data_IF_752556193822
#
_entry.id   IF_752556193822
#
_cell.length_a   1.000
_cell.length_b   1.000
_cell.length_c   1.000
_cell.angle_alpha   90.00
_cell.angle_beta   90.00
_cell.angle_gamma   90.00
#
_symmetry.space_group_name_H-M   'P 1'
#
loop_
_entity.id
_entity.type
_entity.pdbx_description
1 polymer ?
#
# COMPACT_ATOMS: atom_id res chain seq x y z
N UNK A 1 -15.15 23.03 41.34
CA UNK A 1 -14.25 21.84 41.71
C UNK A 1 -14.55 20.78 40.38
N UNK A 2 -13.48 20.60 39.67
CA UNK A 2 -13.63 19.91 38.75
C UNK A 2 -13.42 18.61 38.70
N UNK A 3 -14.80 17.54 38.80
CA UNK A 3 -15.04 16.42 38.37
C UNK A 3 -13.77 15.67 37.81
N UNK A 4 -12.51 15.04 37.92
CA UNK A 4 -11.73 14.42 37.19
C UNK A 4 -12.43 13.12 37.01
N UNK A 5 -12.67 12.43 35.63
CA UNK A 5 -13.39 11.41 35.54
C UNK A 5 -11.57 9.91 35.53
N UNK A 6 -12.25 8.82 35.44
CA UNK A 6 -11.11 7.88 35.70
C UNK A 6 -10.61 7.67 34.33
N UNK A 7 -9.47 7.29 33.76
CA UNK A 7 -9.37 7.04 32.27
C UNK A 7 -8.82 5.51 32.75
N UNK A 8 -9.48 4.71 31.72
CA UNK A 8 -9.37 3.24 31.25
C UNK A 8 -8.28 2.97 30.91
N UNK A 9 -7.78 1.93 31.67
CA UNK A 9 -6.21 1.49 31.43
C UNK A 9 -6.50 0.36 30.62
N UNK A 10 -5.84 0.80 29.41
CA UNK A 10 -5.62 -0.32 27.82
C UNK A 10 -4.61 -1.35 27.98
N UNK A 11 -5.11 -2.30 28.48
CA UNK A 11 -3.73 -3.66 28.72
C UNK A 11 -3.82 -3.94 26.93
N UNK A 12 -2.91 -4.02 26.51
CA UNK A 12 -2.18 -4.60 25.31
C UNK A 12 -2.20 -6.05 25.06
N UNK A 13 -3.27 -7.00 24.64
CA UNK A 13 -3.61 -7.97 24.27
C UNK A 13 -2.36 -8.81 23.32
N UNK A 14 -1.93 -9.43 23.67
CA UNK A 14 -1.03 -10.04 22.74
C UNK A 14 -1.32 -11.21 22.12
N UNK A 15 -1.99 -11.21 20.61
CA UNK A 15 -2.31 -12.48 20.36
C UNK A 15 -1.32 -13.61 19.21
N UNK A 16 -1.37 -14.26 20.06
CA UNK A 16 0.09 -15.58 19.34
C UNK A 16 -1.19 -16.55 18.27
N UNK A 17 -1.14 -16.00 17.24
CA UNK A 17 -1.73 -16.86 16.38
C UNK A 17 -0.65 -18.32 15.76
N UNK A 18 -1.26 -19.04 16.64
CA UNK A 18 -0.97 -20.78 16.15
C UNK A 18 -1.85 -21.58 14.76
N UNK A 19 -0.97 -21.85 14.18
CA UNK A 19 -1.32 -21.60 12.31
C UNK A 19 -2.06 -23.14 12.27
N UNK A 20 -2.23 -23.79 13.25
CA UNK A 20 -3.15 -25.15 12.92
C UNK A 20 -4.54 -25.44 13.57
N UNK A 21 -5.25 -24.88 12.84
CA UNK A 21 -6.86 -25.20 12.85
C UNK A 21 -7.41 -24.26 11.60
N UNK A 22 -7.90 -25.30 10.94
CA UNK A 22 -8.69 -24.26 9.88
C UNK A 22 -10.04 -24.64 10.13
N UNK A 23 -10.76 -24.02 11.04
CA UNK A 23 -12.08 -24.07 11.26
C UNK A 23 -12.39 -22.62 12.15
N UNK A 24 -13.03 -21.51 11.54
CA UNK A 24 -13.85 -20.79 11.77
C UNK A 24 -15.26 -21.00 12.06
N UNK A 25 -15.19 -21.02 13.53
CA UNK A 25 -16.58 -20.54 13.54
C UNK A 25 -17.21 -19.73 13.26
N UNK A 26 -18.29 -19.06 13.17
CA UNK A 26 -18.94 -18.30 12.62
C UNK A 26 -19.92 -17.95 13.86
N UNK A 27 -19.83 -16.68 14.86
CA UNK A 27 -20.82 -16.31 15.57
C UNK A 27 -21.51 -14.93 15.16
N UNK A 28 -23.38 -16.01 15.17
CA UNK A 28 -23.97 -15.41 14.98
C UNK A 28 -24.50 -14.67 16.01
N UNK A 29 -24.62 -13.12 16.07
CA UNK A 29 -25.23 -12.33 16.72
C UNK A 29 -26.46 -12.07 16.15
N UNK A 30 -27.17 -12.87 16.24
CA UNK A 30 -28.78 -12.95 16.22
C UNK A 30 -29.17 -11.82 17.08
N UNK A 31 -29.24 -10.43 17.18
CA UNK A 31 -30.20 -9.65 18.06
C UNK A 31 -31.61 -9.82 17.97
N UNK A 32 -32.01 -10.51 18.84
CA UNK A 32 -33.04 -10.26 19.80
C UNK A 32 -34.20 -9.84 19.39
N UNK A 33 -35.85 -10.49 18.22
CA UNK A 33 -37.16 -10.54 18.41
C UNK A 33 -37.28 -11.05 19.67
N UNK A 34 -37.77 -9.97 20.65
CA UNK A 34 -38.32 -10.19 22.05
C UNK A 34 -39.89 -10.12 22.28
N UNK A 35 -40.20 -11.03 22.76
CA UNK A 35 -42.20 -10.58 22.46
C UNK A 35 -42.96 -9.97 21.67
N UNK A 36 -44.55 -11.02 21.44
CA UNK A 36 -45.21 -11.87 22.07
C UNK A 36 -46.08 -12.55 21.37
N UNK A 37 -45.91 -13.97 21.00
CA UNK A 37 -46.98 -14.62 20.72
C UNK A 37 -47.96 -14.98 21.48
N UNK A 38 -48.88 -14.58 22.22
CA UNK A 38 -49.49 -15.13 22.94
C UNK A 38 -51.04 -14.90 22.46
N UNK A 39 -52.19 -15.92 21.89
CA UNK A 39 -52.85 -16.20 22.76
C UNK A 39 -54.35 -14.96 21.94
N UNK A 40 -54.84 -15.11 20.93
CA UNK A 40 -56.03 -15.11 20.41
C UNK A 40 -56.67 -15.88 21.00
N UNK A 41 -57.56 -16.57 21.79
CA UNK A 41 -59.17 -16.90 22.32
C UNK A 41 -59.78 -15.67 22.95
N UNK A 42 -61.38 -15.43 22.38
CA UNK A 42 -62.18 -14.89 22.58
C UNK A 42 -62.25 -13.47 23.23
N UNK A 43 -62.73 -12.91 22.20
CA UNK A 43 -64.00 -12.25 22.57
C UNK A 43 -64.80 -11.43 20.99
N UNK A 44 -65.97 -11.97 20.84
CA UNK A 44 -66.56 -11.10 19.48
C UNK A 44 -67.30 -10.24 20.56
N UNK A 45 -67.31 -8.92 20.33
CA UNK A 45 -68.25 -7.48 21.11
C UNK A 45 -67.94 -6.70 19.71
N UNK A 46 -69.48 -6.85 19.47
CA UNK A 46 -70.42 -5.52 18.99
C UNK A 46 -69.94 -4.76 17.66
N UNK A 47 -70.04 -5.17 16.61
CA UNK A 47 -70.25 -4.19 15.61
C UNK A 47 -71.11 -2.77 15.96
N UNK A 48 -71.04 -1.82 16.09
CA UNK A 48 -71.93 -0.60 15.62
C UNK A 48 -71.43 0.16 14.59
N UNK A 49 -72.33 -0.49 13.39
CA UNK A 49 -72.05 0.99 12.23
C UNK A 49 -72.40 2.00 12.72
N UNK A 50 -71.22 3.25 12.58
CA UNK A 50 -71.56 4.29 12.47
C UNK A 50 -71.03 4.82 11.21
N UNK A 51 -72.43 5.28 10.44
CA UNK A 51 -72.10 5.64 9.12
C UNK A 51 -71.20 7.33 9.48
N UNK A 52 -69.99 7.55 8.59
CA UNK A 52 -69.52 8.48 8.64
C UNK A 52 -69.57 9.40 7.13
N UNK A 53 -70.38 10.72 6.83
CA UNK A 53 -70.52 10.98 5.63
C UNK A 53 -69.02 11.31 4.89
N UNK A 54 -69.32 10.65 3.59
CA UNK A 54 -68.16 10.66 2.34
C UNK A 54 -68.03 11.82 1.89
N UNK A 55 -67.43 12.51 2.71
CA UNK A 55 -67.05 13.86 2.03
C UNK A 55 -65.24 13.87 2.06
N UNK A 56 -64.93 13.48 3.02
CA UNK A 56 -63.47 13.93 3.22
C UNK A 56 -62.21 12.59 3.36
N UNK A 57 -62.43 11.43 2.55
CA UNK A 57 -61.59 10.80 1.87
C UNK A 57 -60.92 10.63 0.90
N UNK A 58 -61.14 12.13 -0.37
CA UNK A 58 -60.76 12.13 -1.42
C UNK A 58 -59.52 12.88 -1.19
N UNK A 59 -58.75 13.38 -0.50
CA UNK A 59 -57.74 14.35 -0.50
C UNK A 59 -56.66 13.50 0.29
N UNK A 60 -57.26 13.09 1.69
CA UNK A 60 -56.47 12.25 2.40
C UNK A 60 -55.90 10.93 1.51
N UNK A 61 -56.28 10.08 0.20
CA UNK A 61 -56.22 9.06 -0.38
C UNK A 61 -55.34 9.34 -1.52
N UNK A 62 -55.51 10.64 -1.92
CA UNK A 62 -54.14 11.00 -3.08
C UNK A 62 -53.00 11.70 -2.43
N UNK A 63 -52.78 11.79 -1.13
CA UNK A 63 -51.41 11.97 -0.41
C UNK A 63 -50.72 10.63 0.42
N UNK A 64 -51.80 9.79 0.53
CA UNK A 64 -50.65 8.30 0.35
C UNK A 64 -50.70 7.66 -0.51
N UNK A 65 -51.09 8.03 -1.35
CA UNK A 65 -50.77 7.46 -3.16
C UNK A 65 -49.28 8.03 -3.68
N UNK A 66 -49.39 9.07 -3.58
CA UNK A 66 -48.25 10.00 -3.98
C UNK A 66 -47.21 9.39 -2.90
N UNK A 67 -47.01 9.29 -1.43
CA UNK A 67 -46.03 8.87 -0.54
C UNK A 67 -46.13 7.25 -0.80
N UNK A 68 -46.63 6.34 -1.62
CA UNK A 68 -46.30 4.87 -1.99
C UNK A 68 -45.58 5.34 -2.94
N UNK A 69 -45.96 6.31 -3.99
CA UNK A 69 -44.70 6.18 -5.48
C UNK A 69 -44.08 7.17 -5.08
N UNK A 70 -43.41 7.64 -4.08
CA UNK A 70 -42.24 8.06 -3.56
C UNK A 70 -41.15 7.05 -3.13
N UNK A 71 -41.62 6.18 -1.81
CA UNK A 71 -41.12 4.94 -1.64
C UNK A 71 -40.80 4.07 -2.26
N UNK A 72 -41.38 3.45 -3.41
CA UNK A 72 -41.30 2.99 -4.96
C UNK A 72 -40.13 3.22 -5.60
N UNK A 73 -40.05 4.67 -6.26
CA UNK A 73 -39.30 4.82 -6.41
C UNK A 73 -37.71 4.97 -6.13
N UNK A 74 -37.36 5.18 -4.91
CA UNK A 74 -36.79 5.48 -3.71
C UNK A 74 -35.89 4.50 -3.89
N UNK A 75 -36.97 2.90 -3.76
CA UNK A 75 -36.14 1.43 -3.39
C UNK A 75 -35.62 1.16 -5.15
N UNK A 76 -36.39 1.40 -6.25
CA UNK A 76 -36.15 1.65 -7.64
C UNK A 76 -34.49 1.75 -7.23
N UNK A 77 -34.39 3.28 -6.83
CA UNK A 77 -33.09 3.79 -7.23
C UNK A 77 -32.11 2.83 -6.00
N UNK A 78 -32.11 2.49 -5.33
CA UNK A 78 -31.27 1.97 -4.28
C UNK A 78 -30.65 0.89 -4.96
N UNK A 79 -31.88 -0.17 -5.76
CA UNK A 79 -31.89 -1.41 -6.29
C UNK A 79 -30.69 -1.12 -7.74
N UNK A 80 -30.75 0.00 -8.09
CA UNK A 80 -29.98 0.14 -9.18
C UNK A 80 -28.58 0.26 -8.81
N UNK A 81 -28.53 1.00 -7.51
CA UNK A 81 -27.18 1.60 -7.50
C UNK A 81 -26.71 0.49 -6.28
N UNK A 82 -27.75 -0.15 -5.98
CA UNK A 82 -26.58 -1.73 -5.52
C UNK A 82 -26.23 -2.52 -5.98
N UNK A 83 -26.83 -2.46 -7.34
CA UNK A 83 -26.04 -3.05 -9.05
C UNK A 83 -24.62 -2.67 -9.18
N UNK A 84 -25.08 -1.20 -9.28
CA UNK A 84 -23.73 -0.51 -9.73
C UNK A 84 -22.19 -0.79 -9.00
N UNK A 85 -22.80 -0.82 -7.52
CA UNK A 85 -21.63 -0.90 -6.54
C UNK A 85 -21.25 -2.48 -6.97
N UNK A 86 -22.17 -3.71 -6.76
CA UNK A 86 -21.63 -4.78 -7.80
C UNK A 86 -21.00 -4.76 -8.88
N UNK A 87 -20.77 -4.31 -9.34
CA UNK A 87 -20.18 -4.37 -10.65
C UNK A 87 -19.16 -3.63 -10.49
N UNK A 88 -18.55 -2.39 -9.53
CA UNK A 88 -17.49 -1.65 -9.49
C UNK A 88 -16.88 -2.99 -8.55
N UNK A 89 -17.45 -3.61 -7.98
CA UNK A 89 -16.97 -4.90 -6.88
C UNK A 89 -16.15 -5.48 -8.08
N UNK A 90 -16.77 -5.85 -8.51
CA UNK A 90 -15.90 -7.27 -9.93
C UNK A 90 -15.56 -6.43 -10.68
N UNK A 91 -15.27 -5.66 -10.71
CA UNK A 91 -14.02 -5.11 -11.86
C UNK A 91 -12.95 -4.72 -10.76
N UNK A 92 -13.05 -4.49 -9.59
CA UNK A 92 -11.86 -4.48 -8.56
C UNK A 92 -11.39 -5.54 -8.07
N UNK A 93 -12.39 -6.69 -8.44
CA UNK A 93 -11.15 -7.99 -7.89
C UNK A 93 -10.60 -8.40 -9.21
N UNK A 94 -11.32 -8.72 -10.44
CA UNK A 94 -10.47 -8.51 -11.75
C UNK A 94 -9.09 -7.76 -11.57
N UNK A 95 -8.79 -6.25 -11.45
CA UNK A 95 -7.67 -6.21 -11.03
C UNK A 95 -6.89 -6.14 -10.04
N UNK A 96 -7.34 -6.73 -9.21
CA UNK A 96 -6.55 -7.54 -8.33
C UNK A 96 -5.72 -8.39 -8.50
N UNK A 97 -6.95 -9.54 -9.20
CA UNK A 97 -6.44 -10.81 -9.26
C UNK A 97 -5.58 -10.58 -10.46
N UNK A 98 -5.41 -9.21 -11.77
CA UNK A 98 -4.15 -9.26 -12.76
C UNK A 98 -2.97 -8.88 -11.94
N UNK A 99 -3.35 -7.83 -10.50
CA UNK A 99 -1.74 -7.18 -10.06
C UNK A 99 -1.61 -8.50 -9.36
N UNK A 100 -1.84 -9.34 -8.94
CA UNK A 100 -1.35 -10.94 -8.03
C UNK A 100 -0.69 -11.71 -8.89
N UNK A 101 -1.09 -11.79 -10.11
CA UNK A 101 -0.80 -12.45 -11.16
C UNK A 101 0.32 -11.95 -12.26
N UNK A 102 0.71 -10.80 -12.41
CA UNK A 102 1.63 -10.06 -12.36
C UNK A 102 2.77 -10.02 -11.89
N UNK A 103 2.74 -10.02 -10.61
CA UNK A 103 3.81 -9.72 -8.98
C UNK A 103 4.43 -11.07 -8.72
N UNK A 104 3.05 -12.60 -9.47
CA UNK A 104 3.87 -13.95 -9.45
C UNK A 104 4.68 -14.25 -10.41
N UNK A 105 4.70 -13.43 -11.83
CA UNK A 105 5.59 -13.69 -12.81
C UNK A 105 6.52 -12.83 -12.36
N UNK A 106 6.43 -11.71 -11.77
CA UNK A 106 7.99 -11.08 -11.25
C UNK A 106 8.56 -11.77 -10.46
N UNK A 107 8.19 -12.59 -9.72
CA UNK A 107 8.92 -12.95 -8.91
C UNK A 107 9.79 -14.34 -9.29
N UNK A 108 9.03 -14.91 -9.97
CA UNK A 108 9.60 -16.28 -10.98
C UNK A 108 10.33 -15.68 -11.77
N UNK A 109 10.33 -14.31 -12.10
CA UNK A 109 11.60 -14.08 -13.37
C UNK A 109 13.12 -13.11 -12.81
N UNK A 110 12.40 -12.52 -11.45
CA UNK A 110 13.55 -12.14 -10.43
C UNK A 110 14.05 -13.02 -9.59
N UNK A 111 13.45 -14.02 -9.04
CA UNK A 111 14.54 -14.93 -8.51
C UNK A 111 15.16 -16.07 -9.04
N UNK A 112 15.52 -15.70 -10.62
CA UNK A 112 16.53 -16.27 -11.32
C UNK A 112 18.08 -15.33 -10.84
N UNK A 113 18.57 -15.74 -10.19
CA UNK A 113 20.12 -15.55 -9.62
C UNK A 113 21.24 -15.08 -11.22
N UNK A 114 21.14 -13.46 -11.17
CA UNK A 114 21.55 -13.14 -12.57
C UNK A 114 23.03 -14.12 -12.68
N UNK A 115 23.49 -14.55 -13.73
CA UNK A 115 24.80 -15.33 -14.03
C UNK A 115 25.98 -13.87 -14.05
N UNK A 116 26.72 -14.09 -13.10
CA UNK A 116 27.56 -12.95 -13.02
C UNK A 116 28.60 -13.62 -13.49
N UNK A 117 29.38 -12.25 -14.29
CA UNK A 117 30.67 -12.71 -15.31
C UNK A 117 31.80 -13.06 -14.74
N UNK A 118 32.36 -13.84 -15.28
CA UNK A 118 33.55 -14.40 -14.43
C UNK A 118 34.80 -13.58 -14.76
N UNK A 119 35.88 -13.15 -14.04
CA UNK A 119 37.00 -12.70 -14.21
C UNK A 119 37.42 -12.24 -15.41
N UNK A 120 37.55 -13.78 -16.41
CA UNK A 120 38.06 -13.70 -17.35
C UNK A 120 37.17 -13.20 -18.28
N UNK A 121 35.99 -13.10 -18.57
CA UNK A 121 34.88 -12.66 -19.35
C UNK A 121 34.88 -11.18 -19.25
N UNK A 122 36.14 -10.30 -17.84
CA UNK A 122 35.65 -9.04 -18.13
C UNK A 122 36.75 -8.25 -18.57
N UNK A 123 36.43 -7.94 -19.81
CA UNK A 123 38.00 -7.25 -20.48
C UNK A 123 37.94 -6.10 -19.88
N UNK A 124 39.60 -5.81 -19.59
CA UNK A 124 40.48 -5.24 -18.48
C UNK A 124 41.26 -3.99 -19.57
N UNK A 125 40.01 -3.11 -19.79
CA UNK A 125 40.39 -1.81 -20.57
C UNK A 125 41.37 -0.58 -20.06
N UNK A 126 41.19 -0.85 -18.72
CA UNK A 126 41.47 0.12 -17.61
C UNK A 126 42.80 -0.08 -17.23
N UNK A 127 44.23 0.19 -17.46
CA UNK A 127 45.56 0.57 -16.66
C UNK A 127 45.26 1.09 -15.63
N UNK A 128 46.72 0.68 -14.65
CA UNK A 128 46.48 1.87 -14.27
C UNK A 128 48.11 3.02 -14.51
N UNK A 129 47.96 4.02 -14.15
CA UNK A 129 48.97 5.11 -14.80
C UNK A 129 50.64 4.89 -14.13
N UNK A 130 50.42 4.27 -13.09
CA UNK A 130 51.58 4.26 -12.27
C UNK A 130 52.53 3.80 -12.77
N UNK A 131 53.64 3.86 -13.14
CA UNK A 131 54.57 3.43 -13.81
C UNK A 131 55.37 2.17 -12.98
N UNK A 132 55.04 1.64 -11.42
CA UNK A 132 55.57 0.93 -10.84
C UNK A 132 54.18 -0.33 -10.80
N UNK A 133 52.63 0.09 -11.17
CA UNK A 133 51.97 -0.83 -11.48
C UNK A 133 51.62 -1.33 -12.49
N UNK A 134 51.37 -2.13 -13.13
CA UNK A 134 50.74 -2.82 -14.34
C UNK A 134 49.80 -3.63 -14.18
N UNK A 135 49.06 -2.86 -13.17
CA UNK A 135 47.18 -3.74 -12.91
C UNK A 135 46.61 -3.16 -13.99
N UNK A 136 45.78 -4.18 -14.29
CA UNK A 136 44.50 -3.62 -15.93
C UNK A 136 43.01 -4.09 -14.45
N UNK A 137 42.00 -3.16 -14.73
CA UNK A 137 41.11 -3.48 -14.01
C UNK A 137 39.67 -3.18 -15.49
N UNK A 138 39.04 -3.96 -15.05
CA UNK A 138 37.38 -3.73 -16.06
C UNK A 138 36.30 -2.46 -16.02
N UNK A 139 36.76 -1.79 -14.92
CA UNK A 139 36.09 -0.69 -15.39
C UNK A 139 37.00 0.60 -14.60
N UNK A 140 36.41 1.98 -14.61
CA UNK A 140 36.97 2.90 -13.86
C UNK A 140 36.69 2.90 -12.24
N UNK A 141 35.63 2.34 -11.92
CA UNK A 141 35.54 2.58 -10.78
C UNK A 141 36.76 1.71 -9.84
N UNK A 142 36.60 0.39 -10.56
CA UNK A 142 37.76 -0.39 -10.11
C UNK A 142 39.57 -0.03 -10.10
N UNK A 143 39.29 0.81 -11.05
CA UNK A 143 40.93 1.14 -11.21
C UNK A 143 40.97 2.31 -10.17
N UNK A 144 39.88 3.58 -10.05
CA UNK A 144 40.18 4.51 -9.17
C UNK A 144 40.06 3.72 -7.45
N UNK A 145 39.47 2.93 -7.35
CA UNK A 145 39.62 2.42 -6.08
C UNK A 145 41.43 1.84 -5.66
N UNK A 146 41.59 1.24 -6.93
CA UNK A 146 43.01 0.69 -7.02
C UNK A 146 43.89 2.05 -6.67
N UNK A 147 43.68 2.83 -7.11
CA UNK A 147 44.19 3.98 -7.02
C UNK A 147 44.37 4.62 -5.62
N UNK A 148 42.97 5.13 -5.35
CA UNK A 148 42.82 5.27 -3.95
C UNK A 148 43.31 4.59 -2.75
N UNK A 149 43.32 3.16 -2.69
CA UNK A 149 44.07 2.73 -2.07
C UNK A 149 45.59 2.04 -1.47
N UNK A 150 45.69 1.91 -3.24
CA UNK A 150 47.87 0.95 -3.48
C UNK A 150 48.54 2.05 -3.78
N UNK A 151 47.93 3.41 -3.82
CA UNK A 151 48.56 4.75 -4.90
C UNK A 151 48.88 5.80 -3.72
N UNK A 152 47.78 5.59 -2.32
CA UNK A 152 47.48 6.99 -1.60
C UNK A 152 47.09 8.21 -2.97
N UNK A 153 46.01 7.76 -3.51
CA UNK A 153 45.79 8.81 -4.91
C UNK A 153 44.32 9.71 -4.10
N UNK A 154 43.79 9.30 -2.83
CA UNK A 154 43.01 10.53 -2.75
C UNK A 154 41.67 9.74 -3.46
N UNK A 155 40.33 10.59 -3.18
CA UNK A 155 38.96 10.56 -3.83
C UNK A 155 39.56 10.67 -5.39
N UNK A 156 38.75 10.35 -6.56
CA UNK A 156 38.69 10.74 -8.04
C UNK A 156 38.15 12.23 -7.70
N UNK A 157 37.27 12.70 -7.06
CA UNK A 157 36.89 14.08 -7.53
C UNK A 157 37.51 15.09 -6.88
N UNK A 158 38.34 14.66 -5.40
CA UNK A 158 39.14 15.55 -4.91
C UNK A 158 40.41 15.23 -6.13
N UNK A 159 40.97 14.42 -6.54
CA UNK A 159 42.15 14.21 -7.45
C UNK A 159 42.50 15.52 -8.45
N UNK A 160 40.87 15.04 -8.44
CA UNK A 160 40.56 16.29 -10.23
C UNK A 160 40.68 17.64 -9.88
N UNK A 161 40.21 17.88 -8.68
CA UNK A 161 40.02 19.24 -8.33
C UNK A 161 41.68 19.76 -8.19
N UNK A 162 41.88 18.80 -7.62
CA UNK A 162 44.00 19.48 -7.63
C UNK A 162 44.55 19.47 -8.71
N UNK A 163 44.43 18.45 -9.46
CA UNK A 163 44.99 18.90 -10.59
C UNK A 163 44.72 19.55 -11.41
N UNK A 164 43.41 20.18 -11.36
CA UNK A 164 42.50 21.33 -12.18
C UNK A 164 43.51 22.59 -11.40
N UNK A 165 43.40 22.91 -10.38
CA UNK A 165 43.99 24.03 -9.37
C UNK A 165 45.51 23.65 -9.91
N UNK A 166 46.41 23.01 -10.32
CA UNK A 166 47.77 22.87 -10.18
C UNK A 166 48.30 23.26 -11.09
N UNK A 167 47.27 22.78 -12.43
CA UNK A 167 47.16 23.20 -14.15
C UNK A 167 46.92 24.88 -13.94
N UNK A 168 46.00 25.55 -13.33
CA UNK A 168 45.44 27.09 -13.32
C UNK A 168 46.80 27.97 -12.30
N UNK A 169 47.78 27.47 -11.72
CA UNK A 169 48.40 27.57 -10.70
C UNK A 169 48.27 28.36 -9.75
N UNK A 170 46.81 28.01 -8.97
CA UNK A 170 46.37 28.30 -7.95
C UNK A 170 47.55 27.83 -6.83
N UNK A 171 47.68 26.56 -6.82
CA UNK A 171 48.30 25.96 -5.50
C UNK A 171 49.76 25.24 -6.10
N UNK A 172 50.51 24.91 -5.22
CA UNK A 172 51.95 24.43 -5.64
C UNK A 172 51.86 22.96 -5.18
N UNK A 173 52.77 22.30 -5.99
CA UNK A 173 52.82 21.17 -5.57
C UNK A 173 53.38 20.61 -4.22
N UNK A 174 53.81 21.58 -4.08
CA UNK A 174 54.15 21.62 -2.51
C UNK A 174 53.16 21.60 -1.19
N UNK A 175 51.80 22.35 -2.08
CA UNK A 175 50.67 21.96 -0.85
C UNK A 175 49.98 21.17 -0.79
N UNK A 176 50.20 19.96 -1.91
CA UNK A 176 49.47 18.92 -2.13
C UNK A 176 49.90 17.96 -0.76
N UNK A 177 49.66 18.08 0.53
CA UNK A 177 50.05 17.42 1.31
C UNK A 177 48.98 15.62 1.45
N UNK A 178 49.92 14.92 1.29
CA UNK A 178 49.14 13.38 1.52
C UNK A 178 48.87 12.70 0.57
N UNK A 179 48.25 13.21 -0.85
CA UNK A 179 47.85 12.73 -1.68
C UNK A 179 48.67 12.45 -3.04
N UNK A 180 48.90 11.21 -3.62
CA UNK A 180 49.96 10.84 -4.48
C UNK A 180 49.38 11.06 -5.96
N UNK A 181 49.77 11.84 -6.83
CA UNK A 181 48.19 12.16 -7.79
C UNK A 181 48.94 10.96 -8.73
N UNK A 182 48.16 10.21 -9.84
CA UNK A 182 49.25 9.47 -11.15
C UNK A 182 49.43 10.55 -11.89
N UNK A 183 50.52 10.36 -12.44
CA UNK A 183 51.61 11.01 -13.45
C UNK A 183 50.72 11.41 -14.68
N UNK A 184 50.90 12.42 -15.15
CA UNK A 184 50.61 13.24 -16.60
C UNK A 184 51.42 12.89 -17.88
#
# INVERSE_FOLDING_TARGET
MKQQYPVPKVTKKVIIINQKSNVIHENDNRCNTQNQQQTNSDQQKQIKKIEIPIELEQSANNYNEQSYQQITLLYQKNSIQLQDFQIQIDELKQRIQFIEQKFSNLETSSKKKKKRRTAAEIEKNFECPYKNCLKQYGSDVSLNLHIKFKHNGGNKSERQKIIKQLQAGEIDEKDVRDINLPPI
#
